data_IF_078399252913
#
_entry.id   IF_078399252913
#
_cell.length_a   1.000
_cell.length_b   1.000
_cell.length_c   1.000
_cell.angle_alpha   90.00
_cell.angle_beta   90.00
_cell.angle_gamma   90.00
#
_symmetry.space_group_name_H-M   'P 1'
#
loop_
_entity.id
_entity.type
_entity.pdbx_description
1 polymer ?
#
# COMPACT_ATOMS: atom_id res chain seq x y z
N UNK A 1 7.80 -6.48 -6.96
CA UNK A 1 5.73 -6.59 -5.84
C UNK A 1 6.05 -7.16 -4.29
N UNK A 2 6.40 -8.65 -4.38
CA UNK A 2 6.16 -9.73 -3.24
C UNK A 2 7.32 -8.76 -2.59
N UNK A 3 8.89 -8.76 -2.65
CA UNK A 3 9.60 -7.63 -1.88
C UNK A 3 8.93 -7.12 -1.01
N UNK A 4 8.66 -6.25 -1.65
CA UNK A 4 8.11 -4.59 -1.45
C UNK A 4 7.03 -5.06 -0.14
N UNK A 5 6.12 -6.04 -0.81
CA UNK A 5 4.69 -6.59 0.37
C UNK A 5 5.29 -7.25 1.71
N UNK A 6 6.62 -7.67 1.17
CA UNK A 6 6.97 -8.57 2.44
C UNK A 6 7.88 -7.44 3.74
N UNK A 7 7.86 -6.45 3.12
CA UNK A 7 9.29 -5.24 3.39
C UNK A 7 10.79 -5.90 3.69
N UNK A 8 10.70 -6.39 2.66
CA UNK A 8 12.32 -7.25 2.29
C UNK A 8 13.17 -5.77 2.33
N UNK A 9 14.40 -6.17 2.73
CA UNK A 9 15.47 -5.50 2.73
C UNK A 9 16.53 -6.02 1.70
N UNK A 10 15.62 -5.15 0.66
CA UNK A 10 16.17 -5.29 -0.99
C UNK A 10 16.18 -4.00 -1.92
N UNK A 11 17.22 -3.75 -2.76
CA UNK A 11 17.11 -2.13 -3.29
C UNK A 11 15.97 -1.60 -3.67
N UNK A 12 14.65 -2.86 -4.23
CA UNK A 12 13.99 -2.48 -4.66
C UNK A 12 12.51 -2.10 -3.76
N UNK A 13 12.78 -2.88 -2.42
CA UNK A 13 12.07 -1.99 -1.42
C UNK A 13 12.16 -1.24 -0.58
N UNK A 14 13.86 -0.55 -0.67
CA UNK A 14 14.34 0.53 -0.56
C UNK A 14 13.92 2.18 -1.12
N UNK A 15 14.26 1.59 -2.46
CA UNK A 15 13.62 2.87 -3.50
C UNK A 15 12.15 3.16 -3.55
N UNK A 16 11.07 1.57 -3.05
CA UNK A 16 10.17 2.05 -2.50
C UNK A 16 9.66 2.58 -1.67
N UNK A 17 10.42 2.25 -0.39
CA UNK A 17 10.40 2.93 0.95
C UNK A 17 10.67 4.88 1.03
N UNK A 18 11.67 4.92 0.16
CA UNK A 18 12.23 6.22 0.04
C UNK A 18 11.07 7.30 -0.74
N UNK A 19 10.11 6.64 -1.14
CA UNK A 19 9.08 7.82 -1.88
C UNK A 19 7.59 8.26 -0.47
N UNK A 20 6.60 8.98 -1.13
CA UNK A 20 6.07 9.26 -0.27
C UNK A 20 4.81 8.34 -0.47
N UNK A 21 4.26 8.65 0.65
CA UNK A 21 2.53 7.56 0.87
C UNK A 21 1.65 7.64 -0.54
N UNK A 22 1.49 8.85 -0.99
CA UNK A 22 0.81 9.07 -2.36
C UNK A 22 1.70 8.83 -3.10
N UNK A 23 2.55 8.87 -3.65
CA UNK A 23 3.61 8.00 -4.97
C UNK A 23 3.80 6.60 -4.79
N UNK A 24 4.23 5.87 -3.23
CA UNK A 24 3.80 4.98 -2.78
C UNK A 24 2.61 3.85 -3.60
N UNK A 25 1.35 4.42 -3.63
CA UNK A 25 0.34 4.34 -4.08
C UNK A 25 -0.17 4.39 -5.69
N UNK A 26 0.53 5.70 -6.08
CA UNK A 26 0.88 5.50 -7.54
C UNK A 26 1.50 4.26 -8.21
N UNK A 27 2.65 3.55 -7.85
CA UNK A 27 3.47 2.64 -8.02
C UNK A 27 2.84 1.71 -7.97
N UNK A 28 1.55 1.25 -7.09
CA UNK A 28 0.68 0.18 -7.45
C UNK A 28 -0.58 0.57 -8.45
N UNK A 29 -0.81 1.74 -8.47
CA UNK A 29 -1.54 2.39 -9.45
C UNK A 29 -1.45 1.70 -10.93
N UNK A 30 0.39 2.47 -11.06
CA UNK A 30 0.89 2.57 -12.33
C UNK A 30 0.68 0.27 -12.76
N UNK A 31 1.50 0.10 -11.69
CA UNK A 31 1.86 -1.24 -12.62
C UNK A 31 0.45 -2.02 -12.89
N UNK A 32 -1.04 -2.02 -11.83
CA UNK A 32 -2.59 -2.12 -12.33
C UNK A 32 -2.51 -1.70 -14.17
N UNK A 33 -2.22 -0.29 -14.03
CA UNK A 33 -2.25 0.03 -15.61
C UNK A 33 -1.60 -0.99 -16.35
N UNK A 34 -0.39 -1.35 -16.08
CA UNK A 34 0.39 -2.04 -17.28
C UNK A 34 0.54 -3.50 -17.40
N UNK A 35 -0.49 -4.25 -16.49
CA UNK A 35 -1.25 -5.51 -16.54
C UNK A 35 -1.19 -6.11 -17.64
N UNK A 36 -0.68 -7.43 -17.80
CA UNK A 36 -0.62 -8.15 -19.44
C UNK A 36 -0.25 -7.24 -20.40
N UNK A 37 0.30 -6.43 -20.26
CA UNK A 37 1.13 -5.52 -21.40
C UNK A 37 2.83 -5.46 -20.68
N UNK A 38 3.05 -4.68 -20.12
CA UNK A 38 4.51 -4.78 -19.37
C UNK A 38 4.73 -5.12 -18.04
N UNK A 39 3.58 -5.30 -17.27
CA UNK A 39 3.67 -6.05 -16.21
C UNK A 39 2.70 -7.45 -16.63
N UNK A 40 3.44 -8.29 -15.36
CA UNK A 40 3.21 -9.80 -15.08
C UNK A 40 1.41 -9.64 -14.40
N UNK A 41 0.19 -10.32 -15.60
CA UNK A 41 -0.81 -10.10 -14.87
C UNK A 41 -1.35 -11.42 -13.93
N UNK A 42 -2.50 -11.22 -13.53
CA UNK A 42 -2.43 -12.31 -12.33
C UNK A 42 -3.11 -13.79 -13.40
N UNK A 43 -2.64 -14.89 -12.28
CA UNK A 43 -3.07 -16.55 -12.96
C UNK A 43 -4.54 -16.30 -13.80
N UNK A 44 -5.29 -16.69 -15.07
CA UNK A 44 -6.44 -16.85 -15.15
C UNK A 44 -7.31 -17.66 -14.23
N UNK A 45 -6.75 -18.45 -13.36
CA UNK A 45 -7.65 -19.60 -12.75
C UNK A 45 -7.42 -19.29 -11.36
N UNK A 46 -6.70 -17.95 -10.87
CA UNK A 46 -6.55 -17.23 -9.62
C UNK A 46 -7.71 -17.38 -9.61
N UNK A 47 -8.15 -17.82 -7.74
CA UNK A 47 -9.38 -17.81 -7.10
C UNK A 47 -8.93 -16.85 -5.35
N UNK A 48 -9.56 -15.74 -5.15
CA UNK A 48 -8.89 -15.35 -4.06
C UNK A 48 -9.92 -16.14 -2.83
N UNK A 49 -9.34 -16.30 -2.06
CA UNK A 49 -10.19 -17.14 -0.80
C UNK A 49 -11.28 -16.25 -0.16
N UNK A 50 -12.06 -17.17 0.93
CA UNK A 50 -13.03 -16.65 1.56
C UNK A 50 -13.30 -15.20 2.11
N UNK A 51 -11.98 -15.29 2.98
CA UNK A 51 -11.38 -14.36 4.02
C UNK A 51 -10.91 -12.52 3.21
N UNK A 52 -10.01 -13.07 1.50
CA UNK A 52 -9.67 -12.08 0.78
C UNK A 52 -11.13 -11.18 0.18
N UNK A 53 -12.06 -12.04 -0.24
CA UNK A 53 -13.57 -11.48 -0.52
C UNK A 53 -14.10 -10.81 0.46
N UNK A 54 -13.93 -11.37 1.75
CA UNK A 54 -15.00 -10.44 2.84
C UNK A 54 -14.10 -9.40 2.92
N UNK A 55 -12.57 -9.01 2.77
CA UNK A 55 -12.09 -7.79 3.45
C UNK A 55 -12.02 -6.96 1.97
N UNK A 56 -12.29 -7.65 0.56
CA UNK A 56 -12.57 -7.02 -0.23
C UNK A 56 -13.83 -5.78 0.11
N UNK A 57 -14.97 -6.75 -0.23
CA UNK A 57 -16.11 -5.99 0.30
C UNK A 57 -16.53 -5.36 1.09
N UNK A 58 -15.31 -5.07 2.51
CA UNK A 58 -15.85 -4.20 3.11
C UNK A 58 -14.90 -2.89 2.71
N UNK A 59 -13.73 -2.85 2.01
CA UNK A 59 -13.34 -2.03 1.49
C UNK A 59 -14.29 -1.38 0.91
N UNK A 60 -14.95 -2.36 -0.53
CA UNK A 60 -15.71 -1.68 -1.38
C UNK A 60 -17.29 -0.92 -0.70
N UNK A 61 -17.21 -1.09 0.31
CA UNK A 61 -18.35 -0.15 1.15
C UNK A 61 -18.08 0.33 2.03
N UNK A 62 -16.82 1.21 2.36
CA UNK A 62 -16.42 2.18 2.57
C UNK A 62 -16.70 3.73 1.55
N UNK A 63 -17.07 4.61 1.98
CA UNK A 63 -16.99 5.74 1.43
C UNK A 63 -15.38 6.31 0.43
N UNK A 64 -15.55 6.75 -0.23
CA UNK A 64 -14.37 7.14 -1.27
C UNK A 64 -13.29 7.87 -0.36
N UNK A 65 -13.44 8.56 0.69
CA UNK A 65 -12.23 9.06 1.53
C UNK A 65 -11.37 7.53 2.01
N UNK A 66 -12.68 7.27 2.78
CA UNK A 66 -12.23 6.14 3.49
C UNK A 66 -11.64 4.91 2.66
N UNK A 67 -11.88 4.88 1.51
CA UNK A 67 -11.30 3.98 0.20
C UNK A 67 -9.78 4.63 0.23
N UNK A 68 -9.50 5.59 0.09
CA UNK A 68 -8.07 6.37 -0.50
C UNK A 68 -7.25 6.09 0.77
N UNK A 69 -7.96 6.49 2.49
CA UNK A 69 -7.25 6.80 3.15
C UNK A 69 -6.80 5.57 3.34
N UNK A 70 -7.29 4.27 3.46
CA UNK A 70 -6.81 2.97 3.72
C UNK A 70 -5.82 2.45 2.26
N UNK A 71 -6.36 2.80 1.26
CA UNK A 71 -5.35 2.33 0.11
C UNK A 71 -4.08 2.65 0.46
N UNK A 72 -4.38 4.49 0.62
CA UNK A 72 -2.81 4.97 0.58
C UNK A 72 -1.74 4.41 1.89
N UNK A 73 -2.89 3.97 3.45
CA UNK A 73 -1.79 3.50 4.43
C UNK A 73 -1.54 1.98 4.14
N UNK A 74 -2.40 1.15 3.18
CA UNK A 74 -1.21 -0.12 3.18
C UNK A 74 -0.50 -0.38 2.15
N UNK A 75 -0.63 0.83 1.20
CA UNK A 75 0.69 1.28 0.33
C UNK A 75 2.11 1.68 1.11
N UNK A 76 2.25 2.57 2.09
CA UNK A 76 2.12 3.49 3.22
C UNK A 76 3.19 2.05 4.08
N UNK A 77 2.79 0.90 4.17
CA UNK A 77 3.25 0.03 4.91
C UNK A 77 4.08 -1.19 4.63
N UNK A 78 4.03 -0.97 3.59
CA UNK A 78 5.29 -2.12 2.40
C UNK A 78 6.33 -1.60 2.15
N UNK A 79 7.38 -1.79 1.76
CA UNK A 79 8.62 -1.45 1.47
C UNK A 79 9.97 -1.57 2.78
N UNK A 80 10.75 -1.11 2.51
CA UNK A 80 11.97 -0.83 3.45
C UNK A 80 12.47 0.65 3.17
N UNK A 81 12.36 0.95 4.35
CA UNK A 81 12.99 2.69 4.91
C UNK A 81 13.66 2.36 6.30
N UNK A 82 14.97 2.68 6.28
CA UNK A 82 16.14 2.46 7.58
C UNK A 82 15.82 3.79 8.19
N UNK A 83 14.49 4.81 7.96
CA UNK A 83 14.71 6.01 8.08
C UNK A 83 13.20 5.44 9.60
N UNK A 84 12.87 5.79 10.52
CA UNK A 84 11.91 5.65 11.38
C UNK A 84 10.75 6.32 11.12
N UNK A 85 9.12 5.76 11.12
CA UNK A 85 8.27 6.90 10.77
C UNK A 85 8.40 7.64 11.89
N UNK A 86 7.83 8.88 11.16
CA UNK A 86 7.71 9.96 11.89
C UNK A 86 6.62 10.02 12.73
N UNK A 87 6.73 9.84 14.29
CA UNK A 87 5.80 9.81 15.25
C UNK A 87 4.78 10.12 15.54
N UNK A 88 3.13 9.66 15.02
CA UNK A 88 2.07 10.18 14.86
C UNK A 88 1.45 11.76 15.88
N UNK A 89 0.99 12.02 15.71
CA UNK A 89 1.13 13.26 16.55
C UNK A 89 0.31 13.12 18.15
N UNK A 90 -0.06 11.79 18.39
CA UNK A 90 -0.32 11.13 19.43
C UNK A 90 0.88 10.28 20.24
N UNK A 91 1.83 10.33 19.66
CA UNK A 91 2.91 9.90 20.00
C UNK A 91 3.98 11.04 20.21
N UNK A 92 3.95 12.48 19.51
CA UNK A 92 4.88 13.54 20.48
C UNK A 92 4.13 14.27 21.30
N UNK A 93 3.06 13.83 21.37
CA UNK A 93 2.47 14.41 22.52
C UNK A 93 1.95 15.72 22.11
N UNK A 94 1.51 16.00 21.00
CA UNK A 94 0.90 17.47 20.28
C UNK A 94 -0.57 17.24 19.97
N UNK A 95 -1.12 18.27 21.41
CA UNK A 95 -2.51 18.34 20.80
C UNK A 95 -3.02 18.75 19.43
N UNK A 96 -3.98 18.59 19.50
CA UNK A 96 -4.65 18.74 17.65
C UNK A 96 -4.71 20.60 17.91
N UNK A 97 -3.76 20.95 17.20
CA UNK A 97 -4.11 22.98 17.10
C UNK A 97 -5.63 22.94 16.87
N UNK A 98 -6.07 24.24 17.58
CA UNK A 98 -7.41 24.47 17.28
C UNK A 98 -8.14 24.80 16.06
#
# INVERSE_FOLDING_TARGET
MREIVNCEDTQVSRAYGALSENNQLLVWYAWAQGMGDTVVDMPLDYKAQSEVNSILSQIENLDFEGQISLLRQVAGDMGYSPVDPVPSQEETGKTPSL
#
